data_IF_092523198494
#
_entry.id   IF_092523198494
#
_cell.length_a   1.000
_cell.length_b   1.000
_cell.length_c   1.000
_cell.angle_alpha   90.00
_cell.angle_beta   90.00
_cell.angle_gamma   90.00
#
_symmetry.space_group_name_H-M   'P 1'
#
loop_
_entity.id
_entity.type
_entity.pdbx_description
1 polymer ?
#
# COMPACT_ATOMS: atom_id res chain seq x y z
N UNK A 1 9.08 11.77 -0.96
CA UNK A 1 9.23 13.27 -1.55
C UNK A 1 8.98 13.13 -3.47
N UNK A 2 10.06 13.89 -3.81
CA UNK A 2 9.69 14.47 -5.16
C UNK A 2 9.94 13.03 -6.28
N UNK A 3 9.94 11.67 -6.08
CA UNK A 3 10.50 11.04 -7.48
C UNK A 3 9.03 10.45 -7.78
N UNK A 4 7.91 10.13 -7.22
CA UNK A 4 7.16 9.49 -7.36
C UNK A 4 6.07 10.53 -8.46
N UNK A 5 6.24 11.53 -8.53
CA UNK A 5 5.52 12.54 -9.59
C UNK A 5 6.31 12.39 -10.79
N UNK A 6 7.14 11.42 -10.76
CA UNK A 6 7.93 11.35 -12.31
C UNK A 6 7.08 9.66 -13.17
N UNK A 7 7.04 8.88 -12.20
CA UNK A 7 7.03 7.58 -11.94
C UNK A 7 5.65 7.28 -11.87
N UNK A 8 5.18 7.86 -11.12
CA UNK A 8 3.57 7.34 -10.30
C UNK A 8 3.80 5.96 -9.42
N UNK A 9 4.67 5.76 -8.67
CA UNK A 9 4.97 4.79 -7.92
C UNK A 9 5.43 4.84 -6.96
N UNK A 10 5.03 4.37 -5.74
CA UNK A 10 5.48 4.47 -4.18
C UNK A 10 6.37 3.21 -4.42
N UNK A 11 7.00 2.56 -5.06
CA UNK A 11 7.80 0.91 -4.61
C UNK A 11 9.40 1.51 -3.51
N UNK A 12 9.17 0.54 -2.41
CA UNK A 12 9.48 0.63 -1.19
C UNK A 12 11.29 0.48 -1.60
N UNK A 13 12.38 0.61 -1.52
CA UNK A 13 13.55 0.59 -1.46
C UNK A 13 13.95 -0.12 0.04
N UNK A 14 14.33 -1.16 -0.27
CA UNK A 14 15.22 -1.85 1.03
C UNK A 14 16.50 -2.11 0.81
N UNK A 15 17.17 -1.33 1.85
CA UNK A 15 18.52 -1.79 1.88
C UNK A 15 19.08 -3.34 2.67
N UNK A 16 20.13 -3.16 1.30
CA UNK A 16 20.60 -5.04 1.83
C UNK A 16 21.43 -5.15 2.22
N UNK A 17 21.56 -6.50 2.88
CA UNK A 17 22.67 -6.61 4.28
C UNK A 17 23.82 -6.74 3.95
N UNK A 18 24.26 -6.53 2.72
CA UNK A 18 25.35 -7.65 2.62
C UNK A 18 25.65 -5.75 1.29
N UNK A 19 25.20 -4.30 1.59
CA UNK A 19 25.24 -3.39 1.00
C UNK A 19 24.47 -3.55 -0.45
N UNK A 20 24.13 -2.18 -1.05
CA UNK A 20 23.12 -2.04 -1.94
C UNK A 20 21.74 -1.83 -1.92
N UNK A 21 20.88 -1.70 -2.52
CA UNK A 21 19.59 -1.53 -2.59
C UNK A 21 18.80 -2.41 -3.24
N UNK A 22 17.55 -3.40 -3.15
CA UNK A 22 16.68 -4.29 -3.51
C UNK A 22 15.28 -2.94 -3.79
N UNK A 23 15.60 -2.92 -5.37
CA UNK A 23 14.26 -3.07 -5.41
C UNK A 23 12.82 -3.37 -5.59
N UNK A 24 12.28 -2.77 -4.61
CA UNK A 24 10.97 -4.06 -4.19
C UNK A 24 9.70 -3.40 -5.18
N UNK A 25 10.10 -4.02 -6.79
CA UNK A 25 9.19 -3.66 -7.67
C UNK A 25 7.99 -4.89 -8.16
N UNK A 26 8.32 -5.91 -7.00
CA UNK A 26 6.93 -6.83 -7.55
C UNK A 26 6.24 -6.63 -5.70
N UNK A 27 4.76 -6.38 -6.40
CA UNK A 27 3.36 -6.46 -4.85
C UNK A 27 2.98 -7.43 -4.76
N UNK A 28 3.29 -7.67 -3.61
CA UNK A 28 2.30 -9.34 -3.28
C UNK A 28 1.25 -8.96 -2.32
N UNK A 29 0.09 -9.64 -2.52
CA UNK A 29 -1.31 -9.74 -1.77
C UNK A 29 -1.12 -10.85 -1.13
N UNK A 30 -1.14 -11.08 -0.05
CA UNK A 30 -1.40 -12.30 0.72
C UNK A 30 -2.83 -12.34 1.12
N UNK A 31 -3.21 -13.22 1.83
CA UNK A 31 -4.37 -13.56 2.63
C UNK A 31 -4.69 -14.69 3.38
N UNK A 32 -5.06 -14.43 4.59
CA UNK A 32 -5.34 -16.11 5.65
C UNK A 32 -6.41 -16.23 5.57
N UNK A 33 -7.60 -17.18 5.62
CA UNK A 33 -8.79 -17.01 5.51
C UNK A 33 -9.56 -18.49 6.79
N UNK A 34 -10.46 -17.83 7.78
CA UNK A 34 -10.69 -18.79 8.13
C UNK A 34 -11.32 -20.27 7.70
N UNK A 35 -11.86 -21.19 8.24
CA UNK A 35 -13.04 -22.02 7.76
C UNK A 35 -14.09 -22.04 6.91
N UNK A 36 -14.59 -20.65 6.91
CA UNK A 36 -15.94 -20.24 6.50
C UNK A 36 -15.69 -19.25 5.02
N UNK A 37 -14.33 -19.47 5.08
CA UNK A 37 -13.63 -18.34 3.76
C UNK A 37 -13.32 -17.03 4.14
N UNK A 38 -13.95 -16.75 5.23
CA UNK A 38 -13.40 -14.92 5.85
C UNK A 38 -12.23 -14.47 5.78
N UNK A 39 -11.84 -13.34 5.33
CA UNK A 39 -10.43 -13.07 6.16
C UNK A 39 -10.01 -12.79 7.04
N UNK A 40 -9.03 -13.49 7.89
CA UNK A 40 -8.51 -13.11 8.52
C UNK A 40 -7.55 -12.17 8.94
N UNK A 41 -6.24 -12.51 8.12
CA UNK A 41 -5.21 -11.56 8.19
C UNK A 41 -5.32 -11.25 6.77
N UNK A 42 -4.83 -9.77 6.17
CA UNK A 42 -4.74 -9.28 4.91
C UNK A 42 -3.35 -8.88 4.80
N UNK A 43 -2.20 -9.71 4.40
CA UNK A 43 -1.08 -8.51 3.94
C UNK A 43 -0.50 -8.35 2.61
N UNK A 44 -0.42 -6.95 2.50
CA UNK A 44 0.61 -6.19 1.42
C UNK A 44 1.66 -5.99 1.89
N UNK A 45 2.68 -6.94 0.49
CA UNK A 45 3.93 -6.61 1.12
C UNK A 45 4.98 -6.00 -0.44
N UNK A 46 5.96 -4.85 0.16
CA UNK A 46 6.36 -4.65 -1.53
C UNK A 46 5.29 -3.34 -1.92
N UNK A 47 4.50 -2.47 -1.02
CA UNK A 47 3.71 -1.59 -1.46
C UNK A 47 3.49 -0.80 -0.18
N UNK A 48 3.48 0.78 -0.32
CA UNK A 48 4.00 1.51 0.71
C UNK A 48 2.21 1.89 1.02
N UNK A 49 1.37 1.25 1.17
CA UNK A 49 -0.31 2.03 1.13
C UNK A 49 -0.46 3.05 2.53
N UNK A 50 0.51 2.56 3.35
CA UNK A 50 0.35 3.36 4.41
C UNK A 50 1.14 5.27 3.78
N UNK A 51 1.61 5.00 3.39
CA UNK A 51 1.96 6.54 3.01
C UNK A 51 1.03 7.23 2.51
N UNK A 52 -0.20 6.72 1.80
CA UNK A 52 -1.20 6.94 1.04
C UNK A 52 -2.20 7.94 1.80
N UNK A 53 -1.69 7.09 3.29
CA UNK A 53 -2.99 7.35 4.87
C UNK A 53 -2.39 8.41 5.02
N UNK A 54 -0.82 8.04 5.12
CA UNK A 54 -0.20 9.16 6.44
C UNK A 54 0.10 10.41 5.75
N UNK A 55 0.84 10.73 4.48
CA UNK A 55 1.16 11.65 3.97
C UNK A 55 0.12 12.79 3.03
N UNK A 56 -0.97 12.37 3.13
CA UNK A 56 -2.42 13.01 2.17
C UNK A 56 -2.07 14.34 2.55
N UNK A 57 -1.63 15.03 3.47
CA UNK A 57 -1.44 16.76 3.46
C UNK A 57 -0.01 16.74 3.20
N UNK A 58 0.63 16.39 2.66
CA UNK A 58 2.22 16.50 2.08
C UNK A 58 1.88 17.20 0.93
N UNK A 59 1.30 16.48 -0.23
CA UNK A 59 1.30 17.51 -1.81
C UNK A 59 0.05 17.39 -2.15
N UNK A 60 -0.45 18.11 -3.22
CA UNK A 60 -1.55 17.63 -4.06
C UNK A 60 -1.67 17.12 -5.07
N UNK A 61 -0.66 16.94 -5.78
CA UNK A 61 -0.58 15.76 -6.50
C UNK A 61 -0.71 14.27 -5.79
N UNK A 62 0.41 14.38 -5.11
CA UNK A 62 0.54 12.88 -4.14
C UNK A 62 -0.57 12.61 -3.34
N UNK A 63 -1.96 13.43 -2.83
CA UNK A 63 -3.12 13.60 -2.37
C UNK A 63 -4.06 12.78 -3.77
N UNK A 64 -4.31 13.42 -4.60
CA UNK A 64 -4.77 12.84 -5.63
C UNK A 64 -4.40 11.80 -6.48
N UNK A 65 -3.11 11.27 -6.55
CA UNK A 65 -2.90 10.30 -7.60
C UNK A 65 -2.39 9.03 -6.40
N UNK A 66 -1.96 9.05 -5.25
CA UNK A 66 -1.55 8.01 -4.01
C UNK A 66 -3.04 7.74 -3.05
N UNK A 67 -3.10 8.76 -2.22
CA UNK A 67 -4.61 8.96 -1.46
C UNK A 67 -5.68 8.56 -1.82
N UNK A 68 -6.54 9.84 -2.87
CA UNK A 68 -7.55 9.96 -3.11
C UNK A 68 -8.11 8.64 -3.81
N UNK A 69 -7.27 8.01 -5.13
CA UNK A 69 -7.25 7.27 -6.41
C UNK A 69 -7.38 5.86 -5.51
N UNK A 70 -6.36 5.61 -4.52
CA UNK A 70 -6.19 4.25 -4.12
C UNK A 70 -5.97 3.97 -3.30
N UNK A 71 -5.70 4.79 -1.74
CA UNK A 71 -5.48 4.43 -0.30
C UNK A 71 -6.55 4.59 0.13
N UNK A 72 -7.68 5.63 -0.07
CA UNK A 72 -8.57 5.21 0.33
C UNK A 72 -9.79 4.01 0.38
N UNK A 73 -9.99 4.00 -1.14
CA UNK A 73 -10.40 2.76 -1.63
C UNK A 73 -10.30 1.77 -1.24
N UNK A 74 -8.91 1.59 -0.94
CA UNK A 74 -8.46 0.17 -0.38
C UNK A 74 -9.14 0.25 1.35
N UNK A 75 -9.14 1.41 1.92
CA UNK A 75 -8.90 1.16 3.51
C UNK A 75 -10.55 1.16 3.81
N UNK A 76 -11.05 2.06 2.90
CA UNK A 76 -12.49 1.97 3.17
C UNK A 76 -13.22 0.12 2.86
N UNK A 77 -12.55 -0.36 1.95
CA UNK A 77 -13.03 -1.79 1.01
C UNK A 77 -13.06 -2.69 2.26
N UNK A 78 -11.48 -2.58 3.43
CA UNK A 78 -11.05 -3.13 4.43
C UNK A 78 -12.22 -3.31 5.43
N UNK A 79 -12.20 -2.08 5.78
CA UNK A 79 -12.91 -1.81 6.55
C UNK A 79 -14.83 -1.73 6.81
N UNK A 80 -14.83 -1.94 5.37
CA UNK A 80 -16.74 -2.47 4.99
C UNK A 80 -16.61 -4.03 4.86
N UNK A 81 -15.57 -5.02 4.70
CA UNK A 81 -15.63 -6.20 4.74
C UNK A 81 -15.24 -6.40 6.22
N UNK A 82 -14.86 -5.84 7.19
CA UNK A 82 -14.50 -5.87 8.57
C UNK A 82 -16.21 -5.87 9.47
N UNK A 83 -17.07 -5.14 8.83
CA UNK A 83 -18.15 -5.02 9.18
C UNK A 83 -19.65 -5.99 8.90
N UNK A 84 -19.01 -6.60 8.18
CA UNK A 84 -19.99 -7.51 7.04
C UNK A 84 -19.90 -8.67 7.04
N UNK A 85 -18.31 -9.58 7.22
CA UNK A 85 -17.92 -10.77 7.24
C UNK A 85 -17.33 -11.08 8.98
#
# INVERSE_FOLDING_TARGET
GRRHQYDGISWERHRRKEGGWEECTEMHVRTILDDQGRIMIFAVHNCDNGDGWEREGEDDYFFHEFSEKRAYPLGINILFYLMTH
#
